data_IF_284748831329
#
_entry.id   IF_284748831329
#
_cell.length_a   1.000
_cell.length_b   1.000
_cell.length_c   1.000
_cell.angle_alpha   90.00
_cell.angle_beta   90.00
_cell.angle_gamma   90.00
#
_symmetry.space_group_name_H-M   'P 1'
#
loop_
_entity.id
_entity.type
_entity.pdbx_description
1 polymer ?
#
# COMPACT_ATOMS: atom_id res chain seq x y z
N UNK A 1 4.36 0.19 35.04
CA UNK A 1 2.89 0.57 34.97
C UNK A 1 1.99 -0.57 35.23
N UNK A 2 1.32 -0.59 36.32
CA UNK A 2 0.30 -1.47 36.70
C UNK A 2 -0.84 -1.46 35.72
N UNK A 3 -1.02 -3.08 35.25
CA UNK A 3 -1.95 -3.25 34.12
C UNK A 3 -3.31 -2.73 35.36
N UNK A 4 -4.40 -1.99 34.84
CA UNK A 4 -5.79 -2.53 35.68
C UNK A 4 -6.12 -3.56 35.43
N UNK A 5 -7.08 -4.24 36.06
CA UNK A 5 -7.91 -5.68 35.75
C UNK A 5 -8.35 -5.50 34.16
N UNK A 6 -8.05 -7.03 33.88
CA UNK A 6 -8.49 -6.76 32.02
C UNK A 6 -9.74 -6.82 32.40
N UNK A 7 -10.69 -6.43 31.34
CA UNK A 7 -12.65 -6.22 31.10
C UNK A 7 -12.67 -7.61 30.41
N UNK A 8 -13.86 -8.18 31.39
CA UNK A 8 -14.28 -9.43 30.68
C UNK A 8 -15.43 -9.51 29.77
N UNK A 9 -15.90 -10.41 29.41
CA UNK A 9 -16.81 -10.02 28.22
C UNK A 9 -18.48 -9.76 28.80
N UNK A 10 -18.65 -10.15 30.12
CA UNK A 10 -19.89 -10.06 30.61
C UNK A 10 -19.85 -7.97 31.14
N UNK A 11 -18.87 -7.70 31.67
CA UNK A 11 -18.46 -6.45 31.94
C UNK A 11 -18.80 -5.75 30.79
N UNK A 12 -18.11 -5.76 29.64
CA UNK A 12 -18.05 -4.97 27.89
C UNK A 12 -19.98 -5.10 27.96
N UNK A 13 -20.40 -6.69 27.94
CA UNK A 13 -22.17 -6.54 27.37
C UNK A 13 -22.62 -5.52 28.00
N UNK A 14 -22.28 -5.59 29.53
CA UNK A 14 -23.21 -4.48 30.45
C UNK A 14 -23.13 -3.20 30.07
N UNK A 15 -21.65 -3.05 29.86
CA UNK A 15 -21.29 -1.71 29.47
C UNK A 15 -22.40 -0.86 27.85
N UNK A 16 -22.32 -2.15 26.98
CA UNK A 16 -22.54 -2.05 25.85
C UNK A 16 -24.34 -1.75 25.68
N UNK A 17 -24.89 -1.94 26.72
CA UNK A 17 -26.84 -2.00 26.86
C UNK A 17 -26.39 -0.85 28.20
N UNK A 18 -26.12 -0.54 28.66
CA UNK A 18 -26.05 0.65 29.38
C UNK A 18 -25.81 1.73 28.74
N UNK A 19 -24.83 1.62 27.26
CA UNK A 19 -24.01 3.07 26.68
C UNK A 19 -25.32 2.62 25.74
N UNK A 20 -26.10 2.09 25.12
CA UNK A 20 -26.96 1.88 24.29
C UNK A 20 -28.13 2.95 24.61
N UNK A 21 -28.49 2.34 26.17
CA UNK A 21 -29.66 2.89 26.67
C UNK A 21 -29.01 4.87 27.05
N UNK A 22 -28.22 5.25 26.32
CA UNK A 22 -27.55 6.59 26.39
C UNK A 22 -27.19 7.16 27.79
N UNK A 23 -26.70 6.15 28.64
CA UNK A 23 -26.64 6.49 29.85
C UNK A 23 -24.76 7.10 29.85
N UNK A 24 -24.72 7.96 30.87
CA UNK A 24 -23.26 8.71 31.17
C UNK A 24 -22.21 8.35 31.86
N UNK A 25 -20.88 8.39 31.72
CA UNK A 25 -19.93 7.20 32.90
C UNK A 25 -20.27 7.39 34.09
N UNK A 26 -20.73 8.71 34.49
CA UNK A 26 -21.00 8.50 35.70
C UNK A 26 -22.24 8.21 36.77
N UNK A 27 -23.48 7.98 35.28
CA UNK A 27 -24.52 7.28 35.54
C UNK A 27 -24.51 5.75 35.66
N UNK A 28 -23.21 5.41 34.88
CA UNK A 28 -23.04 4.24 34.65
C UNK A 28 -22.20 3.48 36.09
N UNK A 29 -21.36 4.15 36.64
CA UNK A 29 -21.04 4.32 37.76
C UNK A 29 -21.52 4.29 38.96
N UNK A 30 -22.87 5.14 39.49
CA UNK A 30 -24.03 5.44 39.93
C UNK A 30 -25.12 4.08 39.92
N UNK A 31 -25.20 3.50 38.59
CA UNK A 31 -25.85 2.07 38.86
C UNK A 31 -25.57 0.76 39.99
N UNK A 32 -23.77 1.14 39.63
CA UNK A 32 -23.78 0.05 40.81
C UNK A 32 -23.10 -1.61 39.99
N UNK A 33 -23.79 -1.86 38.56
CA UNK A 33 -23.56 -2.32 37.93
C UNK A 33 -22.14 -2.63 37.61
N UNK A 34 -21.24 -2.26 37.84
CA UNK A 34 -19.75 -1.93 37.41
C UNK A 34 -19.08 -2.07 38.77
N UNK A 35 -19.14 -3.15 40.10
CA UNK A 35 -18.57 -2.58 41.25
C UNK A 35 -17.13 -2.53 41.39
N UNK A 36 -16.30 -3.09 40.82
CA UNK A 36 -14.86 -3.05 40.51
C UNK A 36 -14.39 -2.05 39.65
N UNK A 37 -15.20 -1.21 39.17
CA UNK A 37 -14.93 -0.30 38.03
C UNK A 37 -15.07 1.34 37.82
N UNK A 38 -13.92 2.18 38.13
CA UNK A 38 -13.76 3.17 38.31
C UNK A 38 -14.47 4.42 37.37
N UNK A 39 -14.91 5.36 37.42
CA UNK A 39 -15.63 6.16 36.29
C UNK A 39 -15.13 6.35 34.93
N UNK A 40 -13.13 6.33 35.26
CA UNK A 40 -11.95 6.45 34.04
C UNK A 40 -12.16 5.38 33.62
N UNK A 41 -12.15 4.30 34.04
CA UNK A 41 -12.14 2.85 33.39
C UNK A 41 -13.27 2.87 32.36
N UNK A 42 -14.57 3.43 32.62
CA UNK A 42 -16.38 2.79 31.72
C UNK A 42 -15.46 3.78 30.71
N UNK A 43 -15.16 5.73 31.40
CA UNK A 43 -14.92 6.60 30.39
C UNK A 43 -13.86 5.99 29.26
N UNK A 44 -13.04 5.29 29.64
CA UNK A 44 -11.92 5.16 28.52
C UNK A 44 -12.49 3.90 27.63
N UNK A 45 -12.73 2.52 28.05
CA UNK A 45 -13.43 1.34 27.90
C UNK A 45 -14.85 2.29 26.50
N UNK A 46 -15.47 3.06 26.50
CA UNK A 46 -16.67 3.34 26.19
C UNK A 46 -16.06 4.21 25.01
N UNK A 47 -14.85 4.72 24.60
CA UNK A 47 -13.89 5.45 24.05
C UNK A 47 -13.76 4.54 22.82
N UNK A 48 -13.21 3.04 23.32
CA UNK A 48 -12.26 2.19 22.98
C UNK A 48 -13.72 1.30 21.89
N UNK A 49 -14.63 1.13 22.77
CA UNK A 49 -15.87 0.49 21.88
C UNK A 49 -16.74 1.13 20.95
N UNK A 50 -15.84 2.55 20.79
CA UNK A 50 -16.84 3.66 19.97
C UNK A 50 -16.30 3.01 18.42
N UNK A 51 -17.27 2.31 17.84
CA UNK A 51 -17.04 2.05 16.18
C UNK A 51 -15.95 3.13 15.91
N UNK A 52 -14.59 2.86 15.70
CA UNK A 52 -13.73 3.55 14.86
C UNK A 52 -14.62 3.20 13.12
N UNK A 53 -14.78 4.26 12.97
CA UNK A 53 -15.29 4.14 11.38
C UNK A 53 -14.07 3.72 10.54
N UNK A 54 -14.23 2.29 10.28
CA UNK A 54 -12.77 2.47 9.24
C UNK A 54 -13.82 3.05 7.56
N UNK A 55 -13.11 4.14 7.41
CA UNK A 55 -13.27 4.52 6.21
C UNK A 55 -12.90 3.93 5.13
N UNK A 56 -14.00 3.67 4.25
CA UNK A 56 -14.38 2.60 3.15
C UNK A 56 -12.96 3.21 2.34
N UNK A 57 -11.67 2.03 2.25
CA UNK A 57 -10.59 2.00 1.28
C UNK A 57 -11.35 2.55 -0.35
N UNK A 58 -11.05 3.31 -0.58
CA UNK A 58 -11.30 3.44 -2.48
C UNK A 58 -11.20 1.95 -3.16
N UNK A 59 -11.87 1.71 -3.94
CA UNK A 59 -11.63 0.81 -4.73
C UNK A 59 -10.45 1.21 -5.85
N UNK A 60 -9.49 0.77 -5.74
CA UNK A 60 -8.62 1.04 -7.28
C UNK A 60 -8.23 0.44 -7.96
N UNK A 61 -8.78 0.52 -9.18
CA UNK A 61 -8.57 0.07 -10.09
C UNK A 61 -7.02 -0.85 -10.71
N UNK A 62 -6.98 -2.01 -10.37
CA UNK A 62 -5.63 -2.86 -10.63
C UNK A 62 -5.53 -2.66 -12.04
N UNK A 63 -3.73 -2.19 -11.97
CA UNK A 63 -2.88 -1.88 -12.97
C UNK A 63 -2.77 -3.09 -13.58
N UNK A 64 -3.11 -3.01 -15.25
CA UNK A 64 -2.70 -4.64 -15.70
C UNK A 64 -1.41 -4.38 -16.14
N UNK A 65 -0.60 -5.03 -16.54
CA UNK A 65 0.85 -5.14 -17.32
C UNK A 65 0.35 -4.30 -18.58
N UNK A 66 1.81 -4.00 -19.10
CA UNK A 66 1.52 -2.92 -20.45
C UNK A 66 1.95 -3.86 -21.43
N UNK A 67 1.33 -3.93 -22.96
CA UNK A 67 1.90 -5.03 -24.01
C UNK A 67 3.24 -4.50 -24.20
N UNK A 68 3.61 -3.10 -24.08
CA UNK A 68 4.80 -2.59 -25.12
C UNK A 68 5.36 -1.58 -23.58
N UNK A 69 7.08 -1.80 -23.42
CA UNK A 69 7.18 -0.50 -22.87
C UNK A 69 7.73 0.25 -23.94
N UNK A 70 7.14 1.58 -22.94
CA UNK A 70 7.90 3.09 -23.82
C UNK A 70 8.82 3.29 -24.16
N UNK A 71 9.42 3.69 -25.57
CA UNK A 71 10.67 4.20 -25.47
C UNK A 71 11.16 5.43 -24.41
N UNK A 72 12.31 5.37 -24.11
CA UNK A 72 12.62 6.43 -23.30
C UNK A 72 12.51 8.14 -24.46
N UNK A 73 12.53 8.18 -25.74
CA UNK A 73 12.23 9.18 -26.66
C UNK A 73 10.97 9.59 -26.11
N UNK A 74 10.14 8.60 -26.45
CA UNK A 74 8.81 8.97 -26.27
C UNK A 74 8.33 9.94 -25.21
N UNK A 75 9.02 8.76 -23.57
CA UNK A 75 8.75 9.68 -22.41
C UNK A 75 9.60 10.89 -22.41
N UNK A 76 10.37 11.34 -22.84
CA UNK A 76 11.09 12.77 -22.85
C UNK A 76 10.08 13.85 -23.67
N UNK A 77 9.60 13.21 -24.61
CA UNK A 77 8.56 14.11 -25.31
C UNK A 77 7.20 14.55 -23.92
N UNK A 78 6.78 13.43 -23.41
CA UNK A 78 5.75 13.48 -22.67
C UNK A 78 6.08 14.49 -21.83
N UNK A 79 7.53 13.97 -20.78
CA UNK A 79 8.14 15.08 -19.91
C UNK A 79 8.34 16.88 -20.41
N UNK A 80 8.87 16.41 -21.52
CA UNK A 80 8.87 18.16 -22.05
C UNK A 80 7.39 18.81 -22.74
N UNK A 81 6.25 18.13 -22.73
CA UNK A 81 5.32 18.57 -23.20
C UNK A 81 4.54 18.80 -21.52
N UNK A 82 4.34 18.25 -20.63
CA UNK A 82 4.35 18.54 -19.09
C UNK A 82 4.95 19.88 -18.63
N UNK A 83 6.43 19.66 -18.62
CA UNK A 83 7.09 21.07 -18.66
C UNK A 83 6.72 22.36 -19.34
N UNK A 84 6.55 22.38 -20.30
CA UNK A 84 5.88 23.43 -20.88
C UNK A 84 4.35 23.64 -20.35
N UNK A 85 3.70 22.77 -20.23
CA UNK A 85 2.26 23.49 -19.56
C UNK A 85 2.65 23.97 -18.65
N UNK A 86 3.12 23.11 -17.62
CA UNK A 86 3.33 23.70 -16.53
C UNK A 86 3.87 25.59 -16.24
N UNK A 87 4.85 25.64 -17.17
CA UNK A 87 5.76 27.06 -17.33
C UNK A 87 4.47 28.23 -17.84
N UNK A 88 3.15 27.29 -18.19
CA UNK A 88 2.01 28.13 -19.39
C UNK A 88 1.39 28.77 -17.84
N UNK A 89 0.70 28.10 -17.24
CA UNK A 89 -0.26 27.98 -16.28
C UNK A 89 0.17 29.17 -15.30
N UNK A 90 -0.87 30.32 -15.86
CA UNK A 90 -1.35 31.75 -14.33
C UNK A 90 -1.36 31.43 -13.84
N UNK A 91 -2.55 30.49 -13.37
CA UNK A 91 -2.82 29.67 -11.83
C UNK A 91 -3.00 28.78 -11.70
N UNK A 92 -2.24 27.87 -10.54
CA UNK A 92 -2.16 26.41 -10.62
C UNK A 92 -2.65 26.05 -9.23
N UNK A 93 -3.74 25.41 -9.33
CA UNK A 93 -4.48 24.51 -8.18
C UNK A 93 -3.04 23.29 -7.95
N UNK A 94 -3.07 23.14 -6.70
CA UNK A 94 -2.13 22.24 -5.56
C UNK A 94 -2.44 20.85 -6.40
N UNK A 95 -3.91 20.49 -6.78
CA UNK A 95 -4.29 19.40 -7.07
C UNK A 95 -2.92 19.10 -8.49
N UNK A 96 -3.23 19.98 -9.56
CA UNK A 96 -2.37 20.03 -10.63
C UNK A 96 -1.08 19.96 -10.37
N UNK A 97 -0.12 20.69 -9.13
CA UNK A 97 1.10 20.90 -8.94
C UNK A 97 2.08 19.30 -8.79
N UNK A 98 0.74 18.48 -7.89
CA UNK A 98 0.89 17.38 -7.40
C UNK A 98 0.72 16.08 -8.58
N UNK A 99 -0.04 16.12 -9.47
CA UNK A 99 -0.16 15.52 -10.64
C UNK A 99 1.15 15.69 -11.64
N UNK A 100 1.58 16.87 -12.05
CA UNK A 100 2.96 17.32 -12.39
C UNK A 100 4.37 16.45 -11.53
N UNK A 101 4.39 16.60 -10.33
CA UNK A 101 5.74 16.81 -9.45
C UNK A 101 5.39 14.35 -9.67
N UNK A 102 4.50 13.66 -9.30
CA UNK A 102 4.36 12.46 -10.02
C UNK A 102 5.22 12.25 -11.31
N UNK A 103 3.96 12.51 -12.48
CA UNK A 103 5.01 12.73 -13.81
C UNK A 103 6.58 12.68 -13.99
N UNK A 104 7.19 13.61 -13.05
CA UNK A 104 8.34 14.49 -13.60
C UNK A 104 9.33 13.18 -12.53
N UNK A 105 8.59 13.13 -11.30
CA UNK A 105 9.50 11.99 -11.07
C UNK A 105 9.33 10.59 -11.46
N UNK A 106 8.73 10.05 -11.89
CA UNK A 106 8.29 8.96 -12.91
C UNK A 106 8.86 8.58 -14.13
N UNK A 107 9.14 9.82 -14.82
CA UNK A 107 10.55 10.37 -15.81
C UNK A 107 11.27 9.93 -15.59
N UNK A 108 11.81 10.84 -14.27
CA UNK A 108 13.35 10.37 -13.85
C UNK A 108 13.58 9.13 -13.70
N UNK A 109 12.82 8.15 -13.16
CA UNK A 109 12.95 6.84 -12.64
C UNK A 109 13.15 5.88 -13.71
N UNK A 110 12.12 5.93 -14.66
CA UNK A 110 11.91 5.56 -15.89
C UNK A 110 13.09 5.04 -16.93
N UNK A 111 14.27 5.61 -16.84
CA UNK A 111 15.26 5.51 -18.05
C UNK A 111 16.44 4.42 -16.99
N UNK A 112 16.68 4.06 -15.55
CA UNK A 112 17.20 3.83 -14.84
C UNK A 112 16.51 2.24 -14.47
N UNK A 113 15.28 2.26 -14.72
CA UNK A 113 14.17 1.31 -14.55
C UNK A 113 14.66 0.59 -16.21
N UNK A 114 14.32 0.89 -17.23
CA UNK A 114 14.10 0.56 -18.60
C UNK A 114 15.26 0.41 -18.94
N UNK A 115 16.35 0.46 -18.67
CA UNK A 115 17.87 -0.12 -18.50
C UNK A 115 18.49 -1.69 -18.02
N UNK A 116 17.52 -1.62 -16.61
CA UNK A 116 17.71 -2.27 -16.13
C UNK A 116 17.00 -3.46 -16.69
N UNK A 117 15.85 -3.81 -17.08
CA UNK A 117 15.03 -4.21 -17.86
C UNK A 117 15.70 -4.73 -19.27
N UNK A 118 16.27 -4.03 -19.82
CA UNK A 118 16.84 -4.24 -21.03
C UNK A 118 18.22 -5.08 -20.69
N UNK A 119 18.65 -4.78 -19.57
CA UNK A 119 19.84 -5.68 -19.32
C UNK A 119 19.57 -6.93 -19.04
N UNK A 120 18.60 -7.33 -18.24
CA UNK A 120 17.76 -8.40 -18.04
C UNK A 120 17.60 -9.67 -19.10
N UNK A 121 16.65 -8.83 -20.06
CA UNK A 121 16.17 -9.31 -21.56
C UNK A 121 17.57 -10.16 -22.12
N UNK A 122 18.66 -9.11 -22.18
CA UNK A 122 20.16 -9.93 -22.41
C UNK A 122 20.73 -10.82 -21.46
N UNK A 123 20.56 -10.38 -20.39
CA UNK A 123 21.25 -12.11 -19.52
C UNK A 123 20.28 -13.45 -19.98
N UNK A 124 18.71 -13.03 -19.85
CA UNK A 124 18.01 -14.35 -19.78
C UNK A 124 18.49 -15.01 -21.42
N UNK A 125 18.94 -14.33 -22.32
CA UNK A 125 19.05 -14.93 -24.14
C UNK A 125 20.65 -15.59 -23.97
N UNK A 126 21.66 -15.29 -22.86
CA UNK A 126 22.60 -15.49 -23.05
C UNK A 126 22.99 -17.01 -22.44
N UNK A 127 21.51 -16.96 -21.00
CA UNK A 127 21.68 -18.21 -20.52
C UNK A 127 20.65 -19.07 -21.37
N UNK A 128 19.92 -18.63 -22.31
CA UNK A 128 19.60 -19.75 -23.09
C UNK A 128 20.41 -20.10 -24.18
N UNK A 129 21.32 -19.19 -25.13
CA UNK A 129 22.42 -19.50 -25.84
C UNK A 129 23.67 -20.69 -25.12
N UNK A 130 23.52 -20.39 -23.98
CA UNK A 130 24.25 -21.20 -22.74
C UNK A 130 24.09 -22.12 -22.79
N UNK A 131 22.65 -22.66 -21.91
CA UNK A 131 22.23 -23.70 -21.92
C UNK A 131 21.83 -24.71 -23.51
N UNK A 132 21.83 -24.17 -24.68
CA UNK A 132 21.88 -24.86 -25.99
C UNK A 132 23.08 -25.24 -26.02
N UNK A 133 24.24 -24.44 -26.12
CA UNK A 133 25.56 -25.19 -26.13
C UNK A 133 26.08 -26.33 -25.22
N UNK A 134 25.64 -25.84 -23.80
CA UNK A 134 25.68 -26.97 -22.76
C UNK A 134 24.75 -28.31 -23.08
N UNK A 135 23.99 -28.31 -23.95
CA UNK A 135 22.80 -29.56 -24.18
C UNK A 135 23.93 -30.17 -25.31
N UNK A 136 24.21 -29.48 -26.46
CA UNK A 136 24.78 -29.91 -27.57
C UNK A 136 26.54 -30.61 -26.96
N UNK A 137 27.09 -30.18 -26.29
CA UNK A 137 28.21 -30.36 -25.75
C UNK A 137 27.71 -31.88 -24.77
N UNK A 138 27.13 -31.91 -24.08
CA UNK A 138 26.63 -33.25 -23.63
C UNK A 138 26.09 -34.42 -24.57
N UNK A 139 24.98 -33.95 -25.40
CA UNK A 139 24.60 -34.84 -26.55
C UNK A 139 26.45 -35.29 -27.55
N UNK A 140 27.02 -34.96 -27.86
CA UNK A 140 28.54 -34.95 -28.13
C UNK A 140 29.00 -35.47 -27.50
N UNK A 141 29.43 -35.43 -26.03
CA UNK A 141 29.73 -36.62 -25.51
C UNK A 141 29.60 -37.66 -24.82
N UNK A 142 27.78 -37.91 -25.57
CA UNK A 142 27.06 -39.39 -24.96
C UNK A 142 27.35 -39.79 -26.27
N UNK A 143 27.76 -39.40 -27.74
CA UNK A 143 28.06 -40.30 -28.45
C UNK A 143 29.74 -40.92 -28.47
N UNK A 144 30.36 -40.32 -27.82
CA UNK A 144 32.14 -40.90 -28.12
C UNK A 144 31.88 -41.62 -27.30
N UNK A 145 31.02 -42.66 -26.04
CA UNK A 145 31.41 -43.45 -25.35
C UNK A 145 30.62 -45.06 -25.77
N UNK A 146 30.41 -44.58 -26.88
CA UNK A 146 29.42 -45.82 -27.95
C UNK A 146 30.46 -46.47 -28.43
#
# INVERSE_FOLDING_TARGET
>A
MARGKLWTDEEIAILEDLASQGLSPQQIYESGRLPERTVDAIRKQLKLCSIVQTKHTAIVQTIEPAPDTLSMEHVVKLFSTAFKQICELQQVDKLTLERFRIIFQAAKDYGPLLSSFQRWEKIEKQIEELAAAVAELQAAKGVKKA
#
